data_IF_780942179787
#
_entry.id   IF_780942179787
#
_cell.length_a   1.000
_cell.length_b   1.000
_cell.length_c   1.000
_cell.angle_alpha   90.00
_cell.angle_beta   90.00
_cell.angle_gamma   90.00
#
_symmetry.space_group_name_H-M   'P 1'
#
loop_
_entity.id
_entity.type
_entity.pdbx_description
1 polymer ?
#
# COMPACT_ATOMS: atom_id res chain seq x y z
N UNK A 1 -12.91 3.68 19.91
CA UNK A 1 -12.45 2.17 20.01
C UNK A 1 -10.82 1.90 20.02
N UNK A 2 -10.37 2.07 21.73
CA UNK A 2 -8.70 1.49 21.69
C UNK A 2 -9.08 -0.09 21.93
N UNK A 3 -7.68 -0.28 21.03
CA UNK A 3 -6.87 -1.71 20.79
C UNK A 3 -5.57 -1.47 21.51
N UNK A 4 -5.34 -2.76 22.06
CA UNK A 4 -3.69 -2.26 22.59
C UNK A 4 -2.50 -1.11 23.13
N UNK A 5 -4.02 -0.22 23.36
CA UNK A 5 -3.03 1.26 23.59
C UNK A 5 -3.27 1.84 22.79
N UNK A 6 -3.61 1.50 21.44
CA UNK A 6 -3.89 2.63 20.62
C UNK A 6 -5.24 3.19 20.10
N UNK A 7 -5.12 4.20 19.21
CA UNK A 7 -6.71 5.28 18.79
C UNK A 7 -7.46 3.99 18.24
N UNK A 8 -6.90 2.99 17.83
CA UNK A 8 -8.00 2.44 16.83
C UNK A 8 -7.52 1.05 16.63
N UNK A 9 -8.34 -0.34 16.34
CA UNK A 9 -7.48 -1.37 16.06
C UNK A 9 -6.79 -1.45 15.08
N UNK A 10 -6.75 -0.57 13.68
CA UNK A 10 -5.94 -0.24 12.48
C UNK A 10 -4.24 0.05 13.15
N UNK A 11 -4.37 0.74 13.76
CA UNK A 11 -3.30 1.80 14.53
C UNK A 11 -2.59 0.01 15.40
N UNK A 12 -3.46 0.02 16.31
CA UNK A 12 -2.78 -1.23 17.00
C UNK A 12 -1.88 -2.46 16.38
N UNK A 13 -2.75 -2.42 14.69
CA UNK A 13 -2.26 -3.65 13.79
C UNK A 13 -0.98 -2.85 13.81
N UNK A 14 -0.96 -1.69 12.78
CA UNK A 14 0.49 -0.87 12.86
C UNK A 14 1.37 -1.32 13.57
N UNK A 15 1.32 -0.89 14.95
CA UNK A 15 2.50 -0.79 15.88
C UNK A 15 2.92 -2.24 16.17
N UNK A 16 2.11 -2.95 15.86
CA UNK A 16 2.66 -4.45 16.14
C UNK A 16 3.48 -4.94 15.00
N UNK A 17 3.05 -4.67 13.58
CA UNK A 17 4.12 -4.76 12.46
C UNK A 17 5.31 -4.13 12.53
N UNK A 18 4.81 -2.90 12.71
CA UNK A 18 6.20 -2.05 13.07
C UNK A 18 7.39 -2.77 13.75
N UNK A 19 6.36 -2.70 15.39
CA UNK A 19 7.72 -4.21 16.28
C UNK A 19 8.24 -4.74 15.66
N UNK A 20 7.33 -5.77 14.81
CA UNK A 20 7.96 -7.41 14.66
C UNK A 20 9.25 -7.31 13.77
N UNK A 21 8.48 -6.41 12.59
CA UNK A 21 9.51 -6.34 11.55
C UNK A 21 10.05 -4.68 10.96
N UNK A 22 10.63 -3.91 11.75
CA UNK A 22 10.94 -2.48 10.92
C UNK A 22 11.09 -2.44 9.62
N UNK A 23 12.15 -3.02 9.41
CA UNK A 23 12.45 -3.13 7.57
C UNK A 23 11.36 -3.49 7.05
N UNK A 24 10.66 -4.56 7.27
CA UNK A 24 9.25 -5.34 6.29
C UNK A 24 8.56 -4.14 6.48
N UNK A 25 8.24 -3.51 7.45
CA UNK A 25 7.38 -2.50 7.84
C UNK A 25 7.45 -1.08 6.80
N UNK A 26 9.21 -0.37 7.04
CA UNK A 26 8.98 0.45 6.05
C UNK A 26 8.83 0.09 4.81
N UNK A 27 9.12 -0.98 3.61
CA UNK A 27 9.02 -1.04 3.06
C UNK A 27 7.17 -1.04 2.05
N UNK A 28 6.31 -1.40 3.10
CA UNK A 28 4.73 -1.45 2.91
C UNK A 28 4.79 -0.07 2.92
N UNK A 29 5.55 1.05 4.09
CA UNK A 29 4.92 2.08 4.28
C UNK A 29 5.51 3.12 2.80
N UNK A 30 6.85 2.66 2.45
CA UNK A 30 7.04 3.46 1.58
C UNK A 30 6.33 3.28 -0.08
N UNK A 31 5.84 1.90 0.01
CA UNK A 31 5.03 1.70 -1.45
C UNK A 31 3.53 1.99 -0.91
N UNK A 32 3.18 2.45 -0.28
CA UNK A 32 1.63 2.70 0.42
C UNK A 32 1.06 4.32 -0.47
N UNK A 33 1.99 5.37 -0.40
CA UNK A 33 1.30 6.31 -1.57
C UNK A 33 1.63 5.95 -2.94
N UNK A 34 2.55 5.19 -3.44
CA UNK A 34 2.09 5.07 -5.03
C UNK A 34 1.11 4.06 -5.05
N UNK A 35 0.98 3.00 -4.37
CA UNK A 35 -0.05 2.20 -4.74
C UNK A 35 -1.98 3.11 -4.35
N UNK A 36 -1.45 4.01 -3.74
CA UNK A 36 -2.78 4.94 -3.18
C UNK A 36 -3.11 5.93 -4.63
N UNK A 37 -2.12 6.61 -4.60
CA UNK A 37 -1.88 7.39 -5.64
C UNK A 37 -2.91 7.03 -7.25
N UNK A 38 -2.23 5.67 -7.48
CA UNK A 38 -2.35 4.92 -8.57
C UNK A 38 -4.01 4.04 -8.22
N UNK A 39 -4.44 4.55 -7.15
CA UNK A 39 -5.39 3.18 -7.17
C UNK A 39 -6.47 3.14 -8.01
N UNK A 40 -7.26 3.38 -8.69
CA UNK A 40 -7.41 3.31 -10.15
C UNK A 40 -6.96 2.28 -10.88
N UNK A 41 -6.16 3.00 -11.42
CA UNK A 41 -4.86 2.62 -12.58
C UNK A 41 -4.56 0.70 -12.44
N UNK A 42 -4.02 0.79 -10.94
CA UNK A 42 -3.86 -0.76 -10.39
C UNK A 42 -4.97 -1.34 -10.64
N UNK A 43 -6.13 -0.97 -9.82
CA UNK A 43 -7.34 -2.17 -10.25
C UNK A 43 -7.68 -2.45 -11.63
N UNK A 44 -7.86 -1.27 -12.43
CA UNK A 44 -8.04 -1.90 -13.97
C UNK A 44 -7.36 -2.45 -14.54
N UNK A 45 -5.53 -2.47 -13.76
CA UNK A 45 -4.94 -3.74 -14.31
C UNK A 45 -5.14 -4.67 -13.88
N UNK A 46 -5.01 -5.33 -12.91
CA UNK A 46 -5.41 -6.25 -11.84
C UNK A 46 -6.78 -6.60 -12.59
N UNK A 47 -7.98 -5.96 -12.53
CA UNK A 47 -9.20 -6.93 -13.82
C UNK A 47 -8.68 -7.25 -15.19
N UNK A 48 -7.97 -6.46 -16.18
CA UNK A 48 -7.34 -6.83 -16.84
C UNK A 48 -6.22 -8.19 -17.46
N UNK A 49 -5.33 -8.46 -15.95
CA UNK A 49 -4.73 -9.49 -15.90
C UNK A 49 -5.77 -10.58 -15.43
N UNK A 50 -7.18 -10.75 -14.32
CA UNK A 50 -8.12 -11.65 -14.83
C UNK A 50 -8.57 -11.88 -15.53
N UNK A 51 -8.78 -10.97 -16.23
CA UNK A 51 -10.03 -11.26 -17.48
C UNK A 51 -8.77 -12.11 -18.59
N UNK A 52 -7.70 -11.47 -18.62
CA UNK A 52 -6.40 -12.31 -19.39
C UNK A 52 -5.75 -13.47 -19.32
N UNK A 53 -6.18 -13.80 -18.31
CA UNK A 53 -5.58 -15.22 -17.19
C UNK A 53 -3.79 -15.01 -18.21
N UNK A 54 -3.38 -13.62 -17.64
CA UNK A 54 -1.85 -13.45 -18.09
C UNK A 54 -1.37 -12.12 -17.50
N UNK A 55 0.02 -11.91 -16.99
CA UNK A 55 0.51 -10.64 -17.02
C UNK A 55 0.59 -9.68 -17.71
N UNK A 56 -0.24 -8.43 -17.15
CA UNK A 56 -0.34 -7.06 -18.02
C UNK A 56 0.75 -6.08 -17.60
N UNK A 57 1.12 -5.27 -18.41
CA UNK A 57 1.62 -3.93 -18.16
C UNK A 57 0.38 -3.04 -17.59
N UNK A 58 1.46 -2.81 -16.67
CA UNK A 58 0.31 -1.22 -16.24
C UNK A 58 1.40 0.24 -16.13
N UNK A 59 0.58 0.98 -16.58
CA UNK A 59 1.30 2.00 -16.64
C UNK A 59 1.18 3.05 -14.97
N UNK A 60 1.70 3.26 -14.30
CA UNK A 60 1.12 3.97 -13.07
C UNK A 60 2.36 5.66 -13.08
N UNK A 61 1.72 6.49 -12.42
CA UNK A 61 2.41 8.18 -12.61
C UNK A 61 3.06 7.89 -10.86
N UNK A 62 4.43 8.20 -11.21
CA UNK A 62 4.96 8.62 -10.28
C UNK A 62 5.35 10.00 -10.05
N UNK A 63 5.47 10.35 -8.69
CA UNK A 63 5.84 11.56 -8.38
C UNK A 63 6.55 12.38 -7.78
N UNK A 64 7.73 13.20 -7.64
CA UNK A 64 9.09 13.38 -7.26
C UNK A 64 8.41 13.12 -6.16
N UNK A 65 9.62 12.74 -5.30
CA UNK A 65 9.56 12.45 -3.87
C UNK A 65 10.34 13.97 -3.59
N UNK A 66 9.09 15.16 -2.84
CA UNK A 66 9.45 16.35 -3.08
C UNK A 66 8.45 17.45 -3.14
N UNK A 67 7.54 17.33 -3.21
CA UNK A 67 6.21 18.28 -3.52
C UNK A 67 5.73 18.76 -2.45
N UNK A 68 6.33 19.09 -1.20
CA UNK A 68 5.46 19.88 -0.15
C UNK A 68 6.05 21.59 -0.66
#
# INVERSE_FOLDING_TARGET
MHALGEPTMWDAGQRLMQTAAPESWALIVAASPLVDGNREAVQKCREQADKAKKPVRCTIEVRPDGGR
#
